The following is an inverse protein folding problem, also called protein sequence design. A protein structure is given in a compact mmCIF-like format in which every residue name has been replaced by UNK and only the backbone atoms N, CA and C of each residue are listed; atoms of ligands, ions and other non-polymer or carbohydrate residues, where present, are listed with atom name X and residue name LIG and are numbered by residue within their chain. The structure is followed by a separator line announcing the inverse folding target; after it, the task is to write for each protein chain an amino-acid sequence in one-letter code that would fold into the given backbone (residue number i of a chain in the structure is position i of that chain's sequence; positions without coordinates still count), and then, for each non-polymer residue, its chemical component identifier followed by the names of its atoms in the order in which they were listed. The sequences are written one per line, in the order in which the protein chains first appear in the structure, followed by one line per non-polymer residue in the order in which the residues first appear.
data_IF_857259128879
#
_entry.id   IF_857259128879
#
_cell.length_a   1.000
_cell.length_b   1.000
_cell.length_c   1.000
_cell.angle_alpha   90.00
_cell.angle_beta   90.00
_cell.angle_gamma   90.00
#
_symmetry.space_group_name_H-M   'P 1'
#
loop_
_entity.id
_entity.type
_entity.pdbx_description
1 polymer ?
#
# COMPACT_ATOMS: atom_id res chain seq x y z
N UNK A 1 1.13 1.49 -2.76
CA UNK A 1 1.55 1.45 -3.83
C UNK A 1 1.46 0.51 -5.48
N UNK A 2 1.36 -0.49 -4.67
CA UNK A 2 0.82 -2.09 -5.36
C UNK A 2 -0.84 -1.80 -5.50
N UNK A 3 -1.12 -1.74 -4.55
CA UNK A 3 -2.61 -1.14 -4.16
C UNK A 3 -3.19 -0.19 -5.12
N UNK A 4 -1.90 1.22 -4.76
CA UNK A 4 -1.95 2.00 -5.71
C UNK A 4 -1.92 1.84 -7.22
N UNK A 5 -1.35 1.27 -7.70
CA UNK A 5 -1.62 0.64 -8.81
C UNK A 5 -2.93 0.13 -9.43
N UNK A 6 -3.40 -0.46 -8.50
CA UNK A 6 -4.90 -1.20 -8.51
C UNK A 6 -5.84 0.17 -8.85
N UNK A 7 -5.90 0.85 -8.29
CA UNK A 7 -6.40 3.21 -8.07
C UNK A 7 -6.41 2.95 -9.30
N UNK A 8 -5.58 2.74 -10.11
CA UNK A 8 -5.48 3.25 -11.22
C UNK A 8 -6.22 2.61 -12.39
N UNK A 9 -5.95 1.25 -12.03
CA UNK A 9 -6.20 -0.29 -12.91
C UNK A 9 -8.00 0.05 -13.00
N UNK A 10 -8.84 0.43 -11.95
CA UNK A 10 -10.33 -0.08 -12.53
C UNK A 10 -10.95 1.52 -12.08
N UNK A 11 -10.19 2.46 -11.85
CA UNK A 11 -11.13 3.83 -11.96
C UNK A 11 -11.61 3.94 -13.44
N UNK A 12 -11.31 3.54 -14.83
CA UNK A 12 -11.70 3.10 -16.15
C UNK A 12 -12.15 2.26 -16.80
N UNK A 13 -12.33 1.14 -15.71
CA UNK A 13 -13.25 -0.28 -16.34
C UNK A 13 -15.01 -0.05 -15.87
N UNK A 14 -14.81 1.16 -14.89
CA UNK A 14 -16.34 1.70 -14.83
C UNK A 14 -16.75 2.31 -16.10
N UNK A 15 -17.06 1.95 -17.40
CA UNK A 15 -17.73 2.51 -18.35
C UNK A 15 -18.70 1.34 -18.87
N UNK A 16 -19.65 2.00 -19.58
CA UNK A 16 -21.46 1.81 -18.44
C UNK A 16 -21.40 0.68 -19.39
N UNK A 17 -22.73 -0.33 -18.95
CA UNK A 17 -23.65 -1.00 -19.28
C UNK A 17 -24.76 -0.11 -19.89
N UNK A 18 -24.42 -0.47 -21.37
CA UNK A 18 -25.97 -0.06 -22.43
C UNK A 18 -26.23 1.44 -21.75
N UNK A 19 -26.41 2.04 -23.23
CA UNK A 19 -27.14 3.17 -23.30
C UNK A 19 -27.20 4.33 -22.44
N UNK A 20 -26.18 4.85 -22.55
CA UNK A 20 -26.70 6.12 -22.17
C UNK A 20 -25.00 7.04 -21.89
N UNK A 21 -24.25 8.03 -22.83
CA UNK A 21 -22.94 8.34 -22.62
C UNK A 21 -23.16 9.75 -21.05
N UNK A 22 -23.28 8.83 -20.23
CA UNK A 22 -22.85 9.82 -18.97
C UNK A 22 -21.39 9.96 -18.89
N UNK A 23 -20.85 11.02 -19.17
CA UNK A 23 -19.12 11.16 -18.35
C UNK A 23 -18.92 10.93 -17.09
N UNK A 24 -17.78 10.12 -16.73
CA UNK A 24 -17.34 9.90 -15.77
C UNK A 24 -16.99 11.13 -14.72
N UNK A 25 -18.23 12.02 -13.82
CA UNK A 25 -17.96 13.12 -13.41
C UNK A 25 -17.47 13.17 -12.42
N UNK A 26 -16.17 14.03 -12.34
CA UNK A 26 -15.14 14.38 -11.68
C UNK A 26 -16.27 14.52 -10.13
N UNK A 27 -15.78 13.95 -8.59
CA UNK A 27 -16.32 13.17 -7.85
C UNK A 27 -17.28 13.53 -7.10
N UNK A 28 -18.67 13.49 -7.54
CA UNK A 28 -19.73 13.71 -6.02
C UNK A 28 -19.72 12.54 -5.02
N UNK A 29 -18.34 11.29 -4.97
CA UNK A 29 -18.01 10.93 -4.35
C UNK A 29 -16.99 10.78 -2.76
N UNK A 30 -15.84 11.81 -3.58
CA UNK A 30 -14.50 12.07 -2.69
C UNK A 30 -15.09 13.26 -1.75
N UNK A 31 -16.11 13.45 -1.72
CA UNK A 31 -16.74 14.81 -1.14
C UNK A 31 -17.66 14.08 -0.14
N UNK A 32 -18.38 12.70 -0.63
CA UNK A 32 -19.57 12.32 0.33
C UNK A 32 -18.76 11.01 0.78
N UNK A 33 -18.54 9.77 0.64
CA UNK A 33 -18.03 9.11 2.04
C UNK A 33 -16.75 9.20 1.66
N UNK A 34 -15.31 9.36 1.16
CA UNK A 34 -14.17 9.66 1.26
C UNK A 34 -13.66 10.18 2.65
N UNK A 35 -14.07 11.39 2.24
CA UNK A 35 -13.33 12.32 3.38
C UNK A 35 -13.78 12.19 5.08
N UNK A 36 -15.36 12.06 5.00
CA UNK A 36 -16.05 11.97 6.27
C UNK A 36 -15.19 10.35 6.67
N UNK A 37 -15.24 9.51 5.90
CA UNK A 37 -14.58 8.01 6.56
C UNK A 37 -13.31 8.52 6.65
N UNK A 38 -12.44 8.75 6.69
CA UNK A 38 -11.01 9.15 6.55
C UNK A 38 -11.07 10.13 7.91
N UNK A 39 -11.66 11.16 7.78
CA UNK A 39 -11.63 11.99 9.07
C UNK A 39 -11.86 11.27 10.13
N UNK A 40 -12.97 10.54 9.97
CA UNK A 40 -13.61 9.58 11.00
C UNK A 40 -12.53 8.71 11.88
N UNK A 41 -11.52 7.98 10.66
CA UNK A 41 -10.52 7.13 10.88
C UNK A 41 -9.35 7.73 11.72
N UNK A 42 -9.10 8.96 11.17
CA UNK A 42 -7.95 10.21 11.92
C UNK A 42 -8.22 10.12 13.09
N UNK A 43 -9.48 11.17 13.62
CA UNK A 43 -10.26 11.39 14.84
C UNK A 43 -9.96 10.14 15.78
N UNK A 44 -10.37 9.06 15.20
CA UNK A 44 -10.66 7.33 16.09
C UNK A 44 -9.09 7.10 16.44
N UNK A 45 -7.92 7.31 15.43
CA UNK A 45 -6.73 6.84 15.68
C UNK A 45 -6.00 7.99 16.69
N UNK A 46 -6.01 9.37 16.38
CA UNK A 46 -5.72 10.10 17.22
C UNK A 46 -6.09 10.39 18.59
N UNK A 47 -7.19 9.80 18.53
CA UNK A 47 -8.29 9.64 20.48
C UNK A 47 -7.74 8.70 20.32
N UNK A 48 -7.58 7.54 19.86
CA UNK A 48 -6.74 6.25 20.83
C UNK A 48 -5.05 6.50 21.03
N UNK A 49 -4.36 7.18 20.31
CA UNK A 49 -3.35 7.66 20.59
C UNK A 49 -2.91 8.41 21.80
N UNK A 50 -3.71 9.50 21.80
CA UNK A 50 -4.59 10.35 23.48
C UNK A 50 -4.86 9.75 24.45
N UNK A 51 -5.41 8.89 24.07
CA UNK A 51 -6.58 7.48 25.28
C UNK A 51 -4.87 6.78 25.82
N UNK A 52 -4.51 6.20 25.23
CA UNK A 52 -3.32 5.08 25.96
C UNK A 52 -1.99 6.17 26.24
N UNK A 53 -1.74 7.43 25.92
CA UNK A 53 -0.67 8.16 26.46
C UNK A 53 -1.17 8.35 28.14
N UNK A 54 -2.61 9.23 28.09
CA UNK A 54 -2.79 9.20 29.62
C UNK A 54 -3.04 8.01 30.50
N UNK A 55 -3.47 6.50 29.90
CA UNK A 55 -4.01 5.46 30.48
C UNK A 55 -2.15 5.17 30.92
N UNK A 56 -1.03 5.21 30.11
CA UNK A 56 0.22 4.86 30.56
C UNK A 56 0.96 5.45 31.59
N UNK A 57 0.52 6.83 31.00
CA UNK A 57 1.68 8.21 31.39
C UNK A 57 0.94 8.33 32.88
N UNK A 58 -0.09 9.09 32.93
CA UNK A 58 -0.49 10.46 33.42
C UNK A 58 -1.48 8.68 34.98
N UNK A 59 -2.08 7.90 34.52
CA UNK A 59 -3.04 7.62 35.30
C UNK A 59 -2.15 5.63 35.72
N UNK A 60 -0.49 5.48 34.96
CA UNK A 60 -0.17 4.66 34.94
C UNK A 60 -0.75 3.11 34.95
N UNK A 61 -1.63 2.48 34.30
CA UNK A 61 -2.71 1.79 33.85
C UNK A 61 -1.25 0.56 34.03
N UNK A 62 -1.69 -1.13 34.15
CA UNK A 62 -1.27 -2.34 34.36
C UNK A 62 -1.35 -2.22 32.95
N UNK A 63 0.46 -2.77 32.00
CA UNK A 63 0.33 -2.84 30.49
C UNK A 63 -0.01 -3.89 29.90
N UNK A 64 -0.45 -4.98 30.70
CA UNK A 64 -1.60 -6.20 29.98
C UNK A 64 -2.61 -5.70 29.64
N UNK A 65 -3.33 -4.81 30.14
CA UNK A 65 -4.90 -4.29 29.79
C UNK A 65 -4.30 -3.22 29.00
N UNK A 66 -3.40 -2.71 28.94
CA UNK A 66 -3.23 -1.64 27.92
C UNK A 66 -2.50 -2.23 26.84
N UNK A 67 -2.05 -3.09 26.17
CA UNK A 67 -1.86 -3.85 25.26
C UNK A 67 -3.14 -4.70 24.52
N UNK A 68 -4.04 -5.14 25.96
CA UNK A 68 -5.45 -5.54 25.46
C UNK A 68 -6.19 -4.56 24.84
N UNK A 69 -6.05 -3.35 25.46
CA UNK A 69 -6.55 -2.43 24.40
C UNK A 69 -6.30 -1.68 23.06
N UNK A 70 -5.07 -1.72 23.51
CA UNK A 70 -4.30 -1.41 21.85
C UNK A 70 -4.61 -2.32 21.18
N UNK A 71 -4.65 -3.40 21.13
CA UNK A 71 -5.37 -4.69 20.29
C UNK A 71 -6.83 -4.35 19.40
N UNK A 72 -7.47 -4.05 20.82
CA UNK A 72 -8.73 -3.43 20.05
C UNK A 72 -8.73 -2.14 19.83
N UNK A 73 -8.31 -1.56 19.96
CA UNK A 73 -8.50 -0.37 18.70
C UNK A 73 -7.89 -0.53 17.45
N UNK A 74 -6.52 -1.16 17.29
CA UNK A 74 -6.49 -1.99 15.84
C UNK A 74 -7.56 -2.12 15.16
N UNK A 75 -8.33 -3.34 16.00
CA UNK A 75 -9.44 -4.02 15.44
C UNK A 75 -10.41 -2.99 15.48
N UNK A 76 -10.87 -2.00 15.64
CA UNK A 76 -11.92 -1.23 15.64
C UNK A 76 -11.25 -0.30 14.15
N UNK A 77 -9.97 -0.05 14.24
CA UNK A 77 -9.62 0.95 13.01
C UNK A 77 -9.95 0.39 11.43
N UNK A 78 -9.72 -1.17 11.88
CA UNK A 78 -9.23 -1.73 10.59
C UNK A 78 -10.92 -2.59 10.41
N UNK A 79 -12.24 -3.02 11.09
CA UNK A 79 -13.47 -3.19 11.36
C UNK A 79 -14.26 -2.03 10.91
N UNK A 80 -13.87 -0.74 11.08
CA UNK A 80 -14.55 0.25 10.69
C UNK A 80 -14.26 0.54 9.38
N UNK A 81 -13.13 1.02 8.69
CA UNK A 81 -12.79 0.99 7.31
C UNK A 81 -13.17 -0.10 6.28
N UNK A 82 -13.11 -1.48 6.72
CA UNK A 82 -13.45 -2.57 5.93
C UNK A 82 -15.90 -2.36 5.54
N UNK A 83 -16.23 -1.71 6.99
CA UNK A 83 -17.08 -1.43 6.66
C UNK A 83 -17.85 -0.38 5.92
N UNK A 84 -16.70 0.47 5.81
CA UNK A 84 -16.71 2.12 5.15
C UNK A 84 -16.62 1.60 3.58
N UNK A 85 -16.02 0.46 3.37
CA UNK A 85 -15.87 -0.22 1.78
C UNK A 85 -17.11 -0.81 1.87
N UNK A 86 -17.62 -2.00 2.36
CA UNK A 86 -18.31 -2.74 1.83
C UNK A 86 -19.92 -2.34 2.08
N UNK A 87 -20.10 -1.06 2.81
CA UNK A 87 -21.60 -0.62 3.06
C UNK A 87 -22.04 0.98 2.55
N UNK A 88 -20.84 1.65 1.75
CA UNK A 88 -20.83 2.75 0.76
C UNK A 88 -20.54 1.94 -0.63
N UNK A 89 -21.37 2.57 -1.11
CA UNK A 89 -21.37 2.46 -3.10
C UNK A 89 -20.31 2.85 -3.01
N UNK A 90 -18.98 2.96 -2.82
CA UNK A 90 -17.83 3.61 -2.99
C UNK A 90 -16.97 3.08 -4.15
N UNK A 91 -16.53 3.66 -5.67
CA UNK A 91 -15.75 3.14 -6.10
C UNK A 91 -14.44 2.90 -5.52
N UNK A 92 -13.64 1.53 -6.64
CA UNK A 92 -12.83 0.81 -6.45
C UNK A 92 -11.66 1.71 -5.87
N UNK A 93 -11.47 3.10 -6.34
CA UNK A 93 -10.65 3.96 -6.02
C UNK A 93 -10.89 4.56 -4.50
N UNK A 94 -12.02 4.77 -4.54
CA UNK A 94 -12.50 5.65 -3.12
C UNK A 94 -11.81 4.27 -1.95
N UNK A 95 -12.30 3.13 -1.78
CA UNK A 95 -12.11 2.19 -0.97
C UNK A 95 -10.74 1.86 -1.11
N UNK A 96 -9.85 1.67 -2.01
CA UNK A 96 -8.29 1.86 -1.96
C UNK A 96 -8.28 3.04 -0.91
N UNK A 97 -8.45 4.37 -1.51
CA UNK A 97 -7.81 5.36 -0.25
C UNK A 97 -8.35 5.18 1.30
N UNK A 98 -9.88 5.12 1.38
CA UNK A 98 -9.82 4.42 2.73
C UNK A 98 -8.73 3.65 3.24
N UNK A 99 -8.85 2.16 2.47
CA UNK A 99 -8.20 1.33 3.56
C UNK A 99 -6.46 1.62 3.41
N UNK A 100 -5.86 1.97 2.35
CA UNK A 100 -4.44 2.74 2.47
C UNK A 100 -4.51 4.11 3.52
N UNK A 101 -5.73 4.80 3.74
CA UNK A 101 -5.74 5.56 4.96
C UNK A 101 -5.74 5.11 6.18
N UNK A 102 -6.64 3.89 6.62
CA UNK A 102 -6.53 2.84 7.73
C UNK A 102 -5.50 2.61 8.38
N UNK A 103 -4.43 1.99 6.75
CA UNK A 103 -3.18 0.85 7.04
C UNK A 103 -2.14 2.10 7.55
N UNK A 104 -2.23 3.38 7.07
CA UNK A 104 -1.09 4.24 7.46
C UNK A 104 -1.41 4.79 8.90
N UNK A 105 -2.87 4.97 9.49
CA UNK A 105 -3.37 5.56 10.71
C UNK A 105 -2.47 4.27 11.75
N UNK A 106 -2.88 3.07 11.33
CA UNK A 106 -2.40 1.67 12.23
C UNK A 106 -1.08 1.59 12.49
N UNK A 107 0.18 1.64 11.21
CA UNK A 107 1.48 1.85 11.51
C UNK A 107 1.40 3.47 12.22
N UNK A 108 0.89 4.27 12.02
CA UNK A 108 1.23 5.28 12.85
C UNK A 108 0.96 5.08 14.42
N UNK A 109 -0.04 4.79 15.06
CA UNK A 109 -1.06 4.48 16.01
C UNK A 109 0.05 3.61 17.23
N UNK A 110 0.85 1.96 16.15
CA UNK A 110 1.42 1.75 16.99
C UNK A 110 2.88 2.22 16.84
N UNK A 111 3.10 2.74 16.37
CA UNK A 111 4.46 3.34 16.19
C UNK A 111 4.52 4.49 17.71
N UNK A 112 3.80 5.14 17.89
CA UNK A 112 2.96 5.97 18.85
C UNK A 112 3.02 4.79 20.19
N UNK A 113 2.19 4.18 20.60
CA UNK A 113 2.40 3.46 20.81
C UNK A 113 3.17 2.81 21.66
N UNK A 114 4.60 2.47 20.81
CA UNK A 114 5.43 1.54 21.17
C UNK A 114 6.64 2.76 21.73
N UNK A 115 6.61 4.52 21.45
CA UNK A 115 7.25 5.35 22.45
C UNK A 115 6.86 5.51 23.70
N UNK A 116 5.60 5.59 23.39
CA UNK A 116 5.04 5.60 24.55
C UNK A 116 5.12 4.54 26.09
N UNK A 117 5.30 2.91 25.27
CA UNK A 117 5.13 2.11 26.01
C UNK A 117 6.90 2.41 26.48
N UNK A 118 7.80 2.46 25.75
CA UNK A 118 8.96 2.70 26.11
C UNK A 118 9.69 3.71 26.61
N UNK A 119 8.93 4.78 26.91
CA UNK A 119 9.45 5.91 28.04
C UNK A 119 9.12 5.37 29.10
N UNK A 120 8.06 4.37 29.62
CA UNK A 120 7.84 3.89 30.57
C UNK A 120 9.17 2.99 31.50
N UNK A 121 9.69 2.22 30.14
CA UNK A 121 10.96 1.30 30.47
C UNK A 121 12.29 2.41 30.65
N UNK A 122 12.21 3.65 29.90
CA UNK A 122 13.11 4.29 29.61
C UNK A 122 13.40 5.26 30.59
N UNK A 123 12.32 5.62 31.12
CA UNK A 123 12.49 6.81 32.43
C UNK A 123 13.43 6.49 33.73
N UNK A 124 14.36 4.88 33.44
CA UNK A 124 15.55 4.86 34.41
C UNK A 124 16.79 5.46 33.53
N UNK A 125 16.93 5.57 31.98
CA UNK A 125 17.85 6.23 31.68
C UNK A 125 18.18 7.19 30.66
N UNK A 126 16.85 7.87 30.22
CA UNK A 126 16.68 8.98 29.82
C UNK A 126 17.17 10.34 30.61
N UNK A 127 16.84 10.14 32.09
CA UNK A 127 16.53 11.48 32.99
C UNK A 127 17.42 12.67 33.46
N UNK A 128 19.14 12.22 33.01
CA UNK A 128 20.49 12.81 32.77
C UNK A 128 20.65 13.98 31.72
N UNK A 129 20.21 14.17 30.44
CA UNK A 129 20.37 14.82 29.17
C UNK A 129 18.92 15.32 28.63
N UNK A 130 18.89 16.53 29.36
CA UNK A 130 17.79 17.41 28.45
C UNK A 130 16.75 17.50 29.22
N UNK A 131 16.04 19.08 29.36
CA UNK A 131 15.09 18.77 30.02
C UNK A 131 13.49 18.43 28.73
N UNK A 132 13.59 17.83 28.57
CA UNK A 132 12.29 17.26 27.15
C UNK A 132 10.96 18.05 27.61
N UNK A 133 10.80 18.84 27.14
CA UNK A 133 9.37 19.01 27.03
C UNK A 133 8.41 18.35 26.22
N UNK A 134 7.05 17.98 27.58
CA UNK A 134 6.08 17.04 27.01
C UNK A 134 6.06 16.01 25.93
N UNK A 135 6.97 15.15 25.58
CA UNK A 135 7.42 14.35 24.51
C UNK A 135 5.86 14.13 22.92
N UNK A 136 4.90 14.11 24.13
CA UNK A 136 3.22 13.82 23.71
C UNK A 136 2.25 15.09 23.50
N UNK A 137 2.75 16.26 23.41
CA UNK A 137 1.70 17.20 23.19
C UNK A 137 1.02 16.65 22.32
N UNK A 138 -0.26 17.28 21.82
CA UNK A 138 -1.25 17.27 21.11
C UNK A 138 -0.69 17.83 19.35
N UNK A 139 -0.30 19.05 19.49
CA UNK A 139 0.84 19.77 18.18
C UNK A 139 1.89 18.70 18.17
N UNK A 140 2.75 18.06 18.94
CA UNK A 140 3.39 16.77 18.34
C UNK A 140 3.12 15.99 17.62
N UNK A 141 1.89 15.54 18.15
CA UNK A 141 1.53 14.28 18.18
C UNK A 141 0.24 14.70 16.45
N UNK A 142 -0.19 15.55 16.07
CA UNK A 142 -0.73 15.79 15.47
C UNK A 142 0.06 16.28 13.96
N UNK A 143 1.14 16.98 14.21
CA UNK A 143 2.49 17.13 13.14
C UNK A 143 2.97 15.39 12.39
N UNK A 144 2.94 14.53 13.80
CA UNK A 144 3.12 13.12 13.30
C UNK A 144 2.47 12.75 12.50
N UNK A 145 1.64 12.87 12.67
CA UNK A 145 -0.06 12.55 11.81
C UNK A 145 0.11 12.72 10.22
N UNK A 146 0.64 13.80 9.95
CA UNK A 146 0.37 14.46 8.88
C UNK A 146 1.86 14.50 8.24
N UNK A 147 3.10 14.24 8.97
CA UNK A 147 4.99 13.99 8.70
C UNK A 147 4.50 12.88 7.73
N UNK A 148 5.58 12.79 6.47
CA UNK A 148 5.52 12.07 5.63
C UNK A 148 6.63 10.52 6.23
N UNK A 149 6.31 10.30 7.12
CA UNK A 149 7.04 9.08 8.38
C UNK A 149 5.63 8.29 8.98
N UNK A 150 6.68 6.85 9.39
CA UNK A 150 5.74 6.49 10.02
C UNK A 150 6.32 5.79 11.44
N UNK A 151 7.73 6.32 12.11
CA UNK A 151 8.48 5.94 13.10
C UNK A 151 8.14 7.74 13.95
N UNK A 152 7.64 7.55 15.20
CA UNK A 152 7.10 8.30 16.08
C UNK A 152 8.52 8.72 16.71
N UNK A 153 8.67 10.37 16.56
CA UNK A 153 10.11 11.11 17.45
C UNK A 153 9.65 12.10 18.20
N UNK A 154 10.12 12.61 18.92
CA UNK A 154 10.00 13.52 19.87
C UNK A 154 10.32 14.89 19.41
N UNK A 155 11.14 15.01 18.59
CA UNK A 155 11.54 15.99 17.64
C UNK A 155 11.90 15.25 15.95
N UNK A 156 11.96 16.58 15.23
CA UNK A 156 11.81 15.68 13.50
C UNK A 156 13.09 17.18 13.17
N UNK A 157 13.68 17.20 12.01
CA UNK A 157 14.67 18.00 11.74
C UNK A 157 13.63 18.88 10.58
N UNK A 158 13.67 20.31 10.59
CA UNK A 158 12.79 21.38 10.22
C UNK A 158 14.31 22.10 9.59
N UNK A 159 13.44 22.63 8.04
CA UNK A 159 14.14 23.79 7.62
C UNK A 159 13.76 24.78 7.82
N UNK A 160 15.13 25.63 7.79
CA UNK A 160 15.02 27.07 8.38
C UNK A 160 13.94 27.75 7.68
N UNK A 161 13.44 28.64 8.57
CA UNK A 161 12.26 29.86 7.55
C UNK A 161 13.09 31.03 7.48
N UNK A 162 13.42 31.55 6.03
CA UNK A 162 13.83 32.53 5.72
C UNK A 162 12.84 33.12 5.26
N UNK A 163 13.24 34.58 5.47
CA UNK A 163 11.62 35.44 5.67
C UNK A 163 10.90 35.92 4.20
N UNK A 164 11.47 35.92 3.01
CA UNK A 164 11.57 36.41 1.73
C UNK A 164 12.05 35.36 0.95
N UNK A 165 13.34 34.77 1.00
CA UNK A 165 13.79 34.09 -0.16
C UNK A 165 12.93 32.66 0.03
N UNK A 166 13.01 32.29 1.35
CA UNK A 166 11.97 30.90 1.32
C UNK A 166 10.58 30.61 1.24
N UNK A 167 9.51 31.34 0.76
CA UNK A 167 8.24 31.54 0.43
C UNK A 167 8.12 31.35 -0.96
N UNK A 168 9.21 32.17 -1.82
CA UNK A 168 9.14 31.88 -3.34
C UNK A 168 9.45 30.77 -3.79
N UNK A 169 10.25 30.04 -2.63
CA UNK A 169 10.87 28.64 -3.18
C UNK A 169 9.78 27.74 -2.97
N UNK A 170 9.08 27.80 -1.23
CA UNK A 170 7.84 26.80 -0.98
C UNK A 170 7.05 26.77 -2.51
N UNK A 171 6.24 28.10 -2.88
CA UNK A 171 5.65 28.28 -4.13
C UNK A 171 5.98 27.25 -4.72
N UNK A 172 7.42 27.81 -5.49
CA UNK A 172 7.71 27.08 -6.67
C UNK A 172 7.68 25.59 -6.56
N UNK A 173 8.67 25.38 -5.44
CA UNK A 173 8.71 23.96 -4.77
C UNK A 173 7.32 23.39 -5.11
N UNK A 174 6.54 23.61 -4.89
CA UNK A 174 4.76 23.00 -4.35
C UNK A 174 4.18 22.81 -5.38
N UNK A 175 4.33 23.88 -6.26
CA UNK A 175 3.42 23.95 -7.42
C UNK A 175 4.59 23.03 -8.66
N UNK A 176 5.62 22.87 -8.48
CA UNK A 176 6.01 21.85 -9.36
C UNK A 176 6.15 20.24 -8.94
N UNK A 177 5.70 20.30 -7.35
CA UNK A 177 5.24 19.07 -6.89
C UNK A 177 4.04 18.21 -7.38
N UNK A 178 2.89 19.55 -7.63
CA UNK A 178 1.78 19.64 -7.79
C UNK A 178 1.39 19.37 -9.34
N UNK A 179 2.34 20.14 -10.33
CA UNK A 179 2.65 19.71 -11.77
C UNK A 179 2.70 18.41 -11.70
N UNK A 180 4.05 17.73 -10.96
CA UNK A 180 4.38 16.14 -10.95
C UNK A 180 3.41 15.62 -10.77
N UNK A 181 2.40 15.79 -9.95
CA UNK A 181 1.00 15.12 -9.47
C UNK A 181 0.15 15.04 -10.46
N UNK A 182 -0.18 16.17 -11.34
CA UNK A 182 -1.10 16.11 -12.63
C UNK A 182 -1.05 15.44 -13.36
N UNK A 183 0.36 15.66 -13.74
CA UNK A 183 1.05 15.15 -15.06
C UNK A 183 0.79 13.45 -14.89
N UNK A 184 1.21 13.12 -13.67
CA UNK A 184 1.32 11.21 -13.60
C UNK A 184 0.24 10.72 -13.28
N UNK A 185 -0.61 11.14 -12.75
CA UNK A 185 -2.57 11.12 -12.59
C UNK A 185 -2.80 11.02 -14.23
N UNK A 186 -2.65 12.35 -15.03
CA UNK A 186 -3.12 12.05 -16.55
C UNK A 186 -2.48 11.23 -17.23
N UNK A 187 -1.58 10.86 -17.40
CA UNK A 187 -0.90 9.72 -18.02
C UNK A 187 -1.13 8.35 -17.71
N UNK A 188 -1.43 8.18 -16.08
CA UNK A 188 -2.16 7.06 -15.52
C UNK A 188 -3.46 6.73 -15.84
N UNK A 189 -4.19 7.87 -16.16
CA UNK A 189 -5.92 7.00 -16.50
C UNK A 189 -5.51 7.65 -18.09
N UNK A 190 -4.95 8.21 -18.72
CA UNK A 190 -4.75 7.73 -20.28
C UNK A 190 -4.12 6.34 -20.78
N UNK A 191 -2.96 5.84 -19.89
CA UNK A 191 -2.97 4.22 -20.07
C UNK A 191 -3.95 3.50 -19.84
N UNK A 192 -4.64 3.59 -18.38
CA UNK A 192 -6.14 3.03 -18.52
C UNK A 192 -7.22 3.09 -19.52
N UNK A 193 -7.43 4.21 -20.16
CA UNK A 193 -8.15 4.61 -20.86
C UNK A 193 -8.41 4.30 -22.01
N UNK A 194 -6.89 4.56 -22.88
CA UNK A 194 -6.96 4.13 -24.07
C UNK A 194 -6.06 2.79 -24.51
N UNK A 195 -5.81 2.22 -23.41
CA UNK A 195 -5.09 0.94 -23.72
C UNK A 195 -5.52 0.02 -22.99
N UNK A 196 -5.68 0.30 -21.28
CA UNK A 196 -6.17 -1.31 -21.14
C UNK A 196 -7.88 -1.36 -20.59
N UNK A 197 -8.09 -0.37 -21.21
CA UNK A 197 -10.31 -0.29 -21.49
C UNK A 197 -10.26 -1.00 -22.96
N UNK A 198 -9.31 -0.28 -23.83
CA UNK A 198 -10.32 -0.73 -24.62
C UNK A 198 -9.68 -2.27 -25.26
N UNK A 199 -8.44 -2.39 -24.39
CA UNK A 199 -8.17 -4.05 -24.49
C UNK A 199 -9.23 -5.05 -24.16
N UNK A 200 -9.95 -4.85 -22.89
CA UNK A 200 -10.93 -5.31 -22.28
C UNK A 200 -12.20 -5.67 -23.21
N UNK A 201 -12.50 -4.45 -23.56
CA UNK A 201 -14.02 -3.97 -24.24
C UNK A 201 -13.95 -4.63 -25.53
N UNK A 202 -12.66 -4.97 -26.00
CA UNK A 202 -12.90 -5.55 -27.61
C UNK A 202 -12.59 -7.39 -27.04
N UNK A 203 -12.31 -8.06 -25.85
CA UNK A 203 -12.22 -9.34 -25.62
C UNK A 203 -13.83 -9.73 -25.31
N UNK A 204 -14.80 -8.29 -24.80
CA UNK A 204 -16.28 -8.38 -24.43
C UNK A 204 -16.81 -8.87 -25.57
N UNK A 205 -16.55 -8.02 -27.09
CA UNK A 205 -17.26 -8.25 -28.08
C UNK A 205 -16.73 -9.38 -28.81
N UNK A 206 -15.88 -10.19 -28.13
CA UNK A 206 -15.11 -11.58 -28.86
C UNK A 206 -15.94 -12.05 -28.86
N UNK A 207 -16.49 -12.32 -26.80
CA UNK A 207 -17.18 -13.24 -26.87
C UNK A 207 -18.66 -13.36 -26.56
N UNK A 208 -18.96 -12.07 -26.85
CA UNK A 208 -20.52 -12.10 -27.42
C UNK A 208 -20.57 -12.48 -28.94
N UNK A 209 -19.99 -12.36 -29.46
CA UNK A 209 -19.72 -12.71 -31.24
C UNK A 209 -19.65 -14.73 -30.92
N UNK A 210 -19.95 -15.44 -29.79
CA UNK A 210 -19.44 -16.86 -29.20
C UNK A 210 -18.25 -17.42 -29.64
N UNK A 211 -17.29 -16.67 -29.90
CA UNK A 211 -16.21 -17.18 -30.49
C UNK A 211 -15.05 -17.32 -29.71
N UNK A 212 -14.91 -16.46 -28.16
CA UNK A 212 -14.01 -16.59 -27.31
C UNK A 212 -13.84 -17.95 -26.12
N UNK A 213 -15.21 -18.27 -25.76
CA UNK A 213 -15.37 -18.82 -24.49
C UNK A 213 -15.85 -20.59 -24.97
N UNK A 214 -16.29 -20.80 -25.83
CA UNK A 214 -17.01 -21.88 -26.34
C UNK A 214 -16.25 -23.19 -26.95
N UNK A 215 -14.55 -23.11 -26.82
CA UNK A 215 -14.14 -24.47 -27.57
C UNK A 215 -12.72 -24.68 -26.67
N UNK A 216 -12.22 -24.09 -25.49
CA UNK A 216 -11.06 -23.77 -24.94
C UNK A 216 -11.37 -23.33 -23.31
N UNK A 217 -10.41 -23.95 -22.33
CA UNK A 217 -10.02 -23.38 -20.99
C UNK A 217 -8.98 -22.16 -21.44
N UNK A 218 -9.27 -20.90 -20.77
CA UNK A 218 -8.35 -19.66 -21.52
C UNK A 218 -7.32 -19.50 -21.41
N UNK A 219 -6.86 -20.38 -20.69
CA UNK A 219 -4.84 -20.44 -20.12
C UNK A 219 -4.52 -21.95 -21.32
N UNK A 220 -5.05 -22.86 -22.29
CA UNK A 220 -5.02 -23.75 -23.28
C UNK A 220 -4.88 -22.89 -24.84
N UNK A 221 -5.25 -21.40 -24.76
CA UNK A 221 -4.72 -20.85 -25.58
C UNK A 221 -3.95 -20.22 -25.27
N UNK A 222 -2.71 -20.24 -25.85
CA UNK A 222 -1.23 -20.06 -25.56
C UNK A 222 -0.52 -18.74 -26.10
N UNK A 223 -1.78 -18.48 -27.47
CA UNK A 223 -1.24 -16.96 -27.97
C UNK A 223 -2.03 -16.29 -27.53
N UNK A 224 -3.39 -16.29 -27.19
CA UNK A 224 -4.03 -15.42 -26.25
C UNK A 224 -2.97 -14.93 -25.20
N UNK A 225 -2.48 -16.21 -24.38
CA UNK A 225 -1.90 -16.20 -22.35
C UNK A 225 -0.74 -15.50 -23.42
N UNK A 226 0.14 -15.32 -24.46
CA UNK A 226 1.19 -15.10 -24.93
C UNK A 226 1.31 -13.72 -25.44
N UNK A 227 0.23 -13.00 -25.91
CA UNK A 227 -0.34 -11.90 -26.52
C UNK A 227 -0.54 -10.70 -25.29
N UNK A 228 -1.73 -11.55 -24.27
CA UNK A 228 -1.95 -10.49 -23.13
C UNK A 228 -0.74 -10.13 -22.09
N UNK A 229 -0.21 -11.51 -21.90
CA UNK A 229 1.27 -11.08 -21.18
C UNK A 229 2.24 -10.85 -21.03
N UNK A 230 2.64 -10.35 -22.80
CA UNK A 230 3.30 -9.39 -23.85
C UNK A 230 3.23 -8.08 -23.62
N UNK A 231 1.72 -7.95 -23.54
CA UNK A 231 1.06 -6.51 -23.70
C UNK A 231 1.19 -5.87 -22.11
N UNK A 232 0.39 -6.48 -21.08
CA UNK A 232 0.70 -5.95 -19.44
C UNK A 232 2.45 -6.18 -18.99
N UNK A 233 2.88 -7.03 -19.14
CA UNK A 233 4.57 -6.84 -18.75
C UNK A 233 5.31 -5.56 -19.23
N UNK A 234 4.80 -5.21 -20.34
CA UNK A 234 4.96 -3.64 -21.54
C UNK A 234 4.70 -2.62 -20.43
N UNK A 235 3.24 -2.64 -19.84
CA UNK A 235 2.45 -1.83 -19.89
C UNK A 235 2.75 -1.95 -17.85
N UNK A 236 3.19 -2.74 -17.15
CA UNK A 236 3.24 -3.07 -15.48
C UNK A 236 4.34 -1.76 -15.22
N UNK A 237 5.49 -1.71 -15.89
CA UNK A 237 6.60 -1.13 -15.52
C UNK A 237 6.24 0.04 -15.08
N UNK A 238 5.79 1.22 -16.66
CA UNK A 238 5.55 1.88 -17.00
C UNK A 238 4.50 2.62 -15.68
N UNK A 239 3.37 2.14 -15.89
CA UNK A 239 2.24 2.06 -14.53
C UNK A 239 2.80 1.86 -13.22
N UNK A 240 3.82 1.24 -12.78
CA UNK A 240 4.73 1.20 -11.90
C UNK A 240 5.22 2.59 -11.06
N UNK A 241 5.87 2.36 -12.27
CA UNK A 241 6.58 4.13 -12.09
C UNK A 241 5.97 5.18 -12.21
N UNK A 242 5.14 5.91 -12.89
CA UNK A 242 3.97 6.53 -12.89
C UNK A 242 3.47 6.60 -11.17
N UNK A 243 3.09 5.73 -10.91
CA UNK A 243 3.00 5.18 -9.43
C UNK A 243 4.05 5.93 -8.53
N UNK A 244 4.80 5.42 -8.68
CA UNK A 244 5.96 5.74 -7.91
C UNK A 244 6.20 7.08 -7.89
N UNK A 245 6.63 7.65 -9.24
CA UNK A 245 6.79 9.09 -9.12
C UNK A 245 5.83 10.38 -8.46
N UNK A 246 4.51 9.52 -8.84
CA UNK A 246 3.03 10.20 -8.00
C UNK A 246 3.45 10.34 -6.87
N UNK A 247 3.86 9.03 -6.13
CA UNK A 247 3.70 9.25 -4.90
C UNK A 247 4.89 9.89 -3.94
N UNK A 248 6.32 9.43 -4.11
CA UNK A 248 7.13 9.30 -3.57
C UNK A 248 7.35 11.40 -4.03
N UNK A 249 7.83 11.21 -5.57
CA UNK A 249 8.56 12.43 -5.96
C UNK A 249 7.85 13.84 -5.98
N UNK A 250 6.42 13.42 -5.95
CA UNK A 250 5.17 14.42 -5.91
C UNK A 250 4.19 14.51 -4.30
N UNK A 251 3.58 13.72 -4.58
CA UNK A 251 2.76 13.98 -3.59
C UNK A 251 3.52 13.74 -1.82
N UNK A 252 4.95 13.00 -1.42
CA UNK A 252 5.63 13.15 -0.12
C UNK A 252 6.43 14.15 -0.17
N UNK A 253 6.94 14.64 -1.22
CA UNK A 253 7.71 16.15 -0.85
C UNK A 253 7.09 17.00 -0.84
N UNK A 254 5.33 17.09 -1.64
CA UNK A 254 4.88 18.24 -1.21
C UNK A 254 4.11 18.35 0.19
N UNK A 255 4.01 17.16 0.72
CA UNK A 255 3.74 17.45 2.89
C UNK A 255 4.75 17.59 3.01
N UNK A 256 6.13 16.92 2.65
CA UNK A 256 7.46 17.70 3.29
C UNK A 256 7.70 18.68 3.31
N UNK A 257 7.44 19.81 2.31
CA UNK A 257 7.71 21.30 2.44
C UNK A 257 6.67 22.23 2.94
N UNK A 258 5.21 21.34 3.22
CA UNK A 258 4.39 22.33 3.96
C UNK A 258 4.64 22.25 5.72
N UNK A 259 4.64 20.87 6.12
CA UNK A 259 5.55 20.62 7.51
C UNK A 259 6.46 21.22 7.37
N UNK A 260 7.74 21.78 6.58
CA UNK A 260 8.81 21.96 6.78
C UNK A 260 9.92 20.77 6.97
N UNK A 261 9.18 19.72 6.95
CA UNK A 261 10.17 18.61 6.88
C UNK A 261 11.98 18.63 6.25
N UNK A 262 12.69 17.84 6.92
CA UNK A 262 13.73 17.88 6.60
C UNK A 262 14.44 16.74 5.97
N UNK A 263 13.68 15.57 6.82
CA UNK A 263 14.23 14.16 6.32
C UNK A 263 14.01 13.41 4.97
N UNK A 264 13.39 13.70 3.73
CA UNK A 264 13.25 13.23 2.38
C UNK A 264 13.95 12.13 1.83
N UNK A 265 14.25 11.57 2.83
CA UNK A 265 15.35 10.04 2.34
C UNK A 265 13.64 8.75 2.57
N UNK A 266 12.77 8.83 1.28
CA UNK A 266 12.33 8.58 1.45
C UNK A 266 12.07 6.98 0.32
N UNK A 267 13.25 6.77 0.02
CA UNK A 267 13.73 5.84 -1.02
C UNK A 267 14.87 6.46 -1.63
N UNK A 268 15.79 5.29 -1.77
CA UNK A 268 17.17 5.39 -2.73
C UNK A 268 17.41 4.58 -4.33
N UNK A 269 18.47 4.31 -4.19
CA UNK A 269 18.76 4.27 -6.11
C UNK A 269 18.36 2.95 -6.11
N UNK A 270 17.03 2.22 -6.05
CA UNK A 270 16.31 1.11 -5.87
C UNK A 270 16.78 0.80 -7.71
N UNK A 271 16.23 0.81 -8.45
CA UNK A 271 16.73 0.75 -9.80
C UNK A 271 18.09 -0.08 -10.02
N UNK A 272 18.82 0.63 -9.07
CA UNK A 272 20.24 -0.28 -9.60
C UNK A 272 20.37 -1.79 -8.69
N UNK A 273 19.59 -2.29 -7.96
CA UNK A 273 19.18 -2.96 -7.35
C UNK A 273 19.92 -4.42 -7.84
N UNK A 274 20.68 -5.43 -7.77
CA UNK A 274 21.03 -6.67 -8.42
C UNK A 274 20.08 -7.65 -7.62
N UNK A 275 19.44 -7.85 -6.49
CA UNK A 275 18.65 -8.49 -5.69
C UNK A 275 17.30 -8.04 -5.25
N UNK A 276 15.96 -8.81 -5.12
CA UNK A 276 15.19 -8.39 -4.59
C UNK A 276 15.02 -7.76 -2.88
N UNK A 277 15.79 -8.93 -2.72
CA UNK A 277 16.53 -7.91 -0.80
C UNK A 277 16.86 -7.01 -1.14
N UNK A 278 17.99 -5.93 -2.12
CA UNK A 278 18.29 -5.18 -2.18
C UNK A 278 17.22 -3.73 -2.58
N UNK A 279 16.25 -3.97 -3.44
CA UNK A 279 15.19 -3.61 -4.11
C UNK A 279 14.18 -3.53 -2.52
N UNK A 280 13.53 -4.32 -1.88
CA UNK A 280 12.50 -3.94 -0.93
C UNK A 280 13.44 -3.72 0.60
N UNK A 281 14.39 -2.92 0.44
CA UNK A 281 14.64 -2.07 1.58
C UNK A 281 14.82 -0.67 0.64
N UNK A 282 15.16 -0.22 -0.82
CA UNK A 282 15.52 0.58 -0.92
C UNK A 282 14.22 1.74 -1.67
N UNK A 283 13.41 0.85 -1.92
CA UNK A 283 11.95 1.39 -2.58
C UNK A 283 10.93 2.41 -2.24
N UNK A 284 11.07 2.11 -0.94
CA UNK A 284 10.17 2.45 -0.06
C UNK A 284 10.70 2.65 1.41
N UNK A 285 11.87 3.09 2.04
CA UNK A 285 12.21 3.36 2.91
C UNK A 285 11.35 3.77 4.29
N UNK A 286 10.32 4.26 4.04
CA UNK A 286 9.13 4.59 5.13
C UNK A 286 8.87 3.36 5.45
N UNK A 287 8.42 2.36 4.66
CA UNK A 287 7.58 1.21 4.83
C UNK A 287 8.80 0.10 6.30
N UNK A 288 9.90 0.07 5.05
CA UNK A 288 10.97 -0.93 4.96
C UNK A 288 11.53 -0.18 6.43
N UNK A 289 11.96 1.10 7.08
CA UNK A 289 12.17 1.29 8.23
C UNK A 289 10.91 1.23 9.50
N UNK A 290 9.99 1.01 9.34
CA UNK A 290 8.97 0.67 10.06
C UNK A 290 8.85 -0.69 10.09
N UNK A 291 8.62 -1.19 9.41
CA UNK A 291 8.76 -2.82 9.30
C UNK A 291 10.35 -3.81 10.22
N UNK A 292 11.53 -2.90 9.78
CA UNK A 292 12.95 -3.43 9.88
C UNK A 292 13.11 -2.60 12.00
N UNK A 293 12.40 -1.84 11.83
CA UNK A 293 12.37 -1.04 13.73
C UNK A 293 11.52 -1.84 14.42
N UNK A 294 10.13 -2.32 13.97
CA UNK A 294 8.89 -2.71 15.10
C UNK A 294 8.74 -4.42 14.64
N UNK A 295 8.39 -4.94 13.48
CA UNK A 295 8.40 -6.06 13.61
C UNK A 295 9.83 -7.00 13.40
N UNK A 296 10.80 -6.85 12.16
CA UNK A 296 11.82 -7.78 12.09
C UNK A 296 13.29 -7.45 13.82
N UNK A 297 13.25 -6.42 14.30
CA UNK A 297 13.83 -5.86 15.52
C UNK A 297 12.99 -7.06 16.48
N UNK A 298 11.58 -6.82 16.76
CA UNK A 298 11.10 -7.48 17.92
C UNK A 298 10.66 -8.80 17.56
N UNK A 299 10.52 -9.41 16.54
CA UNK A 299 10.97 -10.72 16.00
C UNK A 299 12.16 -11.58 15.79
N UNK A 300 13.25 -10.76 16.11
CA UNK A 300 15.15 -11.52 16.31
C UNK A 300 14.95 -11.66 18.07
N UNK A 301 14.55 -10.25 18.74
CA UNK A 301 14.79 -10.42 19.94
C UNK A 301 14.44 -11.61 20.77
N UNK A 302 12.42 -11.55 20.39
CA UNK A 302 11.88 -12.83 20.67
C UNK A 302 12.32 -14.09 20.35
N UNK A 303 12.65 -14.51 18.86
CA UNK A 303 13.48 -16.06 18.69
C UNK A 303 14.27 -15.87 19.34
N UNK A 304 15.28 -15.05 19.72
CA UNK A 304 16.90 -15.18 20.13
C UNK A 304 16.40 -15.44 21.40
N UNK A 305 15.71 -15.17 22.36
CA UNK A 305 15.47 -15.26 23.45
C UNK A 305 14.51 -16.28 23.79
N UNK A 306 13.56 -16.82 22.87
CA UNK A 306 12.74 -18.17 22.95
C UNK A 306 14.05 -19.35 22.64
N UNK A 307 13.86 -20.29 23.56
CA UNK A 307 14.32 -21.86 23.60
C UNK A 307 13.45 -22.60 21.88
N UNK A 308 12.60 -22.46 21.53
CA UNK A 308 11.63 -22.47 20.33
C UNK A 308 12.50 -22.70 19.27
N UNK A 309 13.55 -21.67 18.85
CA UNK A 309 14.02 -21.68 17.56
C UNK A 309 15.28 -21.60 17.49
N UNK A 310 16.17 -22.37 17.14
CA UNK A 310 17.18 -22.11 16.55
C UNK A 310 18.24 -20.66 16.40
N UNK A 311 18.83 -20.29 17.48
CA UNK A 311 19.76 -18.42 17.54
C UNK A 311 20.26 -18.51 15.86
N UNK A 312 21.12 -19.47 15.42
CA UNK A 312 21.55 -19.06 13.85
C UNK A 312 20.42 -18.86 12.89
N UNK A 313 18.94 -19.73 12.75
CA UNK A 313 17.72 -19.37 12.12
C UNK A 313 17.12 -18.45 12.60
N UNK A 314 16.87 -17.40 13.72
CA UNK A 314 16.15 -16.40 14.18
C UNK A 314 16.09 -15.45 13.25
N UNK A 315 17.13 -14.67 12.51
CA UNK A 315 17.16 -13.90 11.57
C UNK A 315 16.74 -14.52 9.83
N UNK A 316 16.48 -15.26 9.73
CA UNK A 316 15.73 -15.87 8.31
C UNK A 316 14.17 -16.17 8.88
N UNK A 317 14.10 -16.28 9.72
CA UNK A 317 12.22 -16.79 10.22
C UNK A 317 12.00 -15.47 10.22
N UNK A 318 12.57 -14.39 11.36
CA UNK A 318 12.10 -12.96 11.15
C UNK A 318 11.73 -12.36 10.00
N UNK A 319 12.75 -12.56 8.80
CA UNK A 319 12.97 -11.97 7.73
C UNK A 319 11.75 -12.47 6.74
N UNK A 320 11.40 -13.80 7.06
CA UNK A 320 9.87 -14.47 6.35
C UNK A 320 8.68 -13.98 6.76
N UNK A 321 8.41 -14.05 8.25
CA UNK A 321 7.56 -13.36 8.81
C UNK A 321 7.25 -12.30 9.09
N UNK A 322 8.16 -11.30 8.72
CA UNK A 322 7.95 -9.76 8.62
C UNK A 322 7.37 -9.42 6.38
N UNK A 323 7.89 -10.56 5.87
CA UNK A 323 7.81 -10.05 4.08
C UNK A 323 6.41 -10.92 4.02
N UNK A 324 5.79 -12.06 4.78
CA UNK A 324 4.72 -12.63 4.48
C UNK A 324 3.48 -11.62 5.20
N UNK A 325 3.62 -11.02 6.38
CA UNK A 325 3.07 -10.24 7.13
C UNK A 325 2.94 -8.99 5.95
N UNK A 326 3.37 -8.29 5.39
CA UNK A 326 3.58 -7.45 4.36
C UNK A 326 2.50 -7.79 3.08
N UNK A 327 2.79 -9.10 2.86
CA UNK A 327 2.10 -10.06 1.59
C UNK A 327 0.73 -9.68 2.20
N UNK A 328 0.22 -10.53 3.24
CA UNK A 328 -0.82 -10.53 3.89
C UNK A 328 -1.55 -8.92 3.49
N UNK A 329 -0.80 -7.71 3.88
CA UNK A 329 -1.86 -6.33 4.06
C UNK A 329 -1.58 -6.19 2.86
N UNK A 330 -0.89 -6.47 1.66
CA UNK A 330 -0.85 -6.03 0.35
C UNK A 330 -2.49 -6.58 -0.19
N UNK A 331 -2.65 -7.95 0.05
CA UNK A 331 -3.55 -9.02 -0.58
C UNK A 331 -4.66 -8.68 0.50
N UNK A 332 -4.66 -7.69 1.34
CA UNK A 332 -5.83 -7.31 2.18
C UNK A 332 -6.10 -5.79 1.51
N UNK A 333 -5.71 -5.10 0.92
CA UNK A 333 -6.08 -3.96 0.17
C UNK A 333 -6.57 -4.05 -1.24
N UNK A 334 -6.14 -5.09 -1.63
CA UNK A 334 -6.23 -5.62 -3.52
C UNK A 334 -7.96 -6.01 -3.03
N UNK A 335 -7.83 -6.88 -2.07
CA UNK A 335 -9.31 -8.02 -2.18
C UNK A 335 -10.55 -7.06 -1.66
N UNK A 336 -10.37 -6.28 -0.44
CA UNK A 336 -11.17 -4.93 0.07
C UNK A 336 -11.66 -4.39 -1.11
N UNK A 337 -10.20 -3.57 -1.92
CA UNK A 337 -10.77 -2.94 -3.08
C UNK A 337 -11.72 -3.10 -3.67
N UNK A 338 -11.21 -4.45 -4.29
CA UNK A 338 -11.43 -5.38 -5.58
C UNK A 338 -13.18 -5.49 -5.08
N UNK A 339 -13.74 -5.92 -3.83
CA UNK A 339 -14.73 -6.56 -3.02
C UNK A 339 -14.59 -8.21 -3.55
N UNK A 340 -13.61 -8.86 -3.82
CA UNK A 340 -13.28 -10.59 -4.06
C UNK A 340 -11.87 -10.61 -3.67
N UNK A 341 -11.68 -11.95 -3.52
CA UNK A 341 -10.67 -12.90 -2.94
C UNK A 341 -9.50 -13.35 -3.81
N UNK A 342 -8.65 -12.82 -4.59
CA UNK A 342 -8.12 -13.49 -5.59
C UNK A 342 -6.49 -13.61 -5.12
N UNK A 343 -5.82 -13.96 -4.35
CA UNK A 343 -4.67 -14.36 -3.81
C UNK A 343 -3.18 -14.46 -4.82
N UNK A 344 -3.28 -13.10 -5.80
CA UNK A 344 -2.35 -13.59 -6.99
C UNK A 344 -0.95 -13.00 -6.03
N UNK A 345 -1.09 -11.58 -5.76
CA UNK A 345 -0.11 -11.46 -4.87
C UNK A 345 0.26 -11.49 -4.07
N UNK A 346 -0.19 -12.54 -2.65
CA UNK A 346 0.30 -13.18 -2.00
C UNK A 346 0.94 -14.60 -2.70
N UNK A 347 0.53 -15.20 -3.47
CA UNK A 347 1.60 -16.19 -3.88
C UNK A 347 2.83 -15.45 -4.09
N UNK A 348 2.52 -14.72 -5.56
CA UNK A 348 4.00 -14.27 -5.92
C UNK A 348 4.62 -13.56 -4.84
N UNK A 349 4.52 -13.00 -4.13
CA UNK A 349 4.99 -12.86 -2.87
C UNK A 349 5.97 -13.91 -2.30
N UNK A 350 5.01 -14.19 -1.43
CA UNK A 350 5.15 -15.73 -0.46
C UNK A 350 6.10 -16.70 -0.87
N UNK A 351 6.04 -17.07 -2.53
CA UNK A 351 6.57 -18.12 -3.59
C UNK A 351 7.50 -17.68 -3.93
N UNK A 352 7.80 -17.40 -5.17
CA UNK A 352 8.89 -16.79 -6.05
C UNK A 352 9.80 -15.71 -5.57
N UNK A 353 8.87 -14.97 -4.47
CA UNK A 353 9.51 -13.32 -4.24
C UNK A 353 10.67 -13.79 -2.60
N UNK A 354 10.47 -14.70 -2.23
CA UNK A 354 10.89 -15.39 -0.85
C UNK A 354 12.40 -15.96 -1.73
N UNK A 355 12.05 -16.54 -2.60
CA UNK A 355 13.01 -17.49 -2.94
C UNK A 355 13.94 -16.68 -3.85
N UNK A 356 13.58 -16.06 -4.51
CA UNK A 356 14.55 -14.62 -4.99
C UNK A 356 15.24 -13.54 -4.25
N UNK A 357 15.15 -13.84 -3.10
CA UNK A 357 15.75 -12.78 -2.01
C UNK A 357 16.02 -13.75 -1.18
N UNK A 358 16.20 -15.12 -1.46
CA UNK A 358 17.10 -15.79 -0.43
C UNK A 358 18.60 -16.48 -1.66
N UNK A 359 18.28 -16.27 -2.93
CA UNK A 359 19.00 -17.09 -3.78
C UNK A 359 20.20 -15.34 -4.66
N UNK A 360 19.81 -14.40 -4.61
CA UNK A 360 20.58 -13.28 -5.02
C UNK A 360 21.17 -12.42 -4.01
N UNK A 361 22.30 -12.61 -3.03
CA UNK A 361 22.47 -11.80 -2.09
C UNK A 361 23.77 -11.20 -2.41
N UNK A 362 24.10 -10.37 -3.63
CA UNK A 362 25.65 -9.76 -3.98
C UNK A 362 25.72 -8.36 -3.72
N UNK A 363 26.58 -7.87 -2.20
CA UNK A 363 26.80 -6.84 -2.09
C UNK A 363 27.37 -5.96 -2.95
N UNK A 364 27.84 -6.17 -4.03
CA UNK A 364 28.60 -5.71 -5.30
C UNK A 364 27.76 -5.20 -6.69
N UNK A 365 27.24 -4.13 -7.15
CA UNK A 365 26.37 -4.18 -8.34
C UNK A 365 27.28 -4.65 -9.13
N UNK A 366 26.18 -5.94 -10.56
CA UNK A 366 26.50 -6.68 -11.15
C UNK A 366 25.16 -6.10 -12.27
N UNK A 367 25.95 -5.94 -13.05
CA UNK A 367 24.87 -5.49 -14.85
C UNK A 367 23.77 -6.20 -14.85
N UNK A 368 24.09 -7.92 -14.96
CA UNK A 368 23.81 -9.10 -15.54
C UNK A 368 22.88 -9.29 -13.93
N UNK A 369 23.09 -9.11 -12.81
CA UNK A 369 21.62 -9.42 -11.94
C UNK A 369 21.00 -8.22 -11.54
N UNK A 370 21.09 -7.03 -12.34
CA UNK A 370 20.71 -5.87 -12.28
C UNK A 370 19.51 -6.00 -13.48
N UNK A 371 19.92 -6.54 -14.53
CA UNK A 371 19.05 -7.02 -15.80
C UNK A 371 18.06 -8.17 -15.63
N UNK A 372 18.35 -8.94 -14.87
CA UNK A 372 17.96 -10.51 -13.92
C UNK A 372 16.69 -9.78 -13.15
N UNK A 373 16.63 -8.63 -12.33
CA UNK A 373 15.94 -8.02 -11.77
C UNK A 373 14.98 -7.42 -11.57
N UNK A 374 15.26 -6.53 -13.20
CA UNK A 374 14.24 -5.68 -14.03
C UNK A 374 13.47 -6.70 -14.72
N UNK A 375 13.79 -8.03 -15.36
CA UNK A 375 13.28 -8.93 -16.12
C UNK A 375 12.22 -9.99 -15.58
N UNK A 376 12.91 -9.85 -13.70
CA UNK A 376 11.41 -10.53 -13.07
C UNK A 376 10.37 -9.23 -12.72
N UNK A 377 10.57 -8.23 -12.31
CA UNK A 377 10.11 -6.94 -12.34
C UNK A 377 9.11 -6.90 -13.27
N UNK A 378 9.59 -6.88 -14.75
CA UNK A 378 8.45 -6.41 -15.73
C UNK A 378 7.87 -7.72 -15.94
N UNK A 379 7.94 -9.31 -15.44
CA UNK A 379 7.45 -10.18 -15.24
C UNK A 379 6.30 -10.05 -14.09
N UNK A 380 6.53 -9.68 -12.96
CA UNK A 380 5.79 -10.10 -11.81
C UNK A 380 4.65 -8.72 -11.71
N UNK A 381 5.07 -7.39 -12.67
CA UNK A 381 4.33 -6.07 -12.15
C UNK A 381 2.87 -6.81 -13.94
N UNK A 382 3.70 -6.93 -14.57
CA UNK A 382 2.55 -7.22 -15.78
C UNK A 382 1.53 -8.29 -15.30
N UNK A 383 2.01 -9.85 -14.84
CA UNK A 383 1.22 -10.92 -14.34
C UNK A 383 0.17 -10.11 -13.54
N UNK A 384 0.64 -8.94 -12.17
CA UNK A 384 -0.01 -8.86 -11.20
C UNK A 384 -1.66 -7.97 -11.92
N UNK A 385 -1.26 -6.99 -12.83
CA UNK A 385 -1.92 -6.36 -13.41
C UNK A 385 -2.84 -6.91 -14.39
N UNK A 386 -2.75 -7.98 -15.29
CA UNK A 386 -3.13 -8.22 -15.89
C UNK A 386 -3.93 -9.61 -14.98
N UNK A 387 -4.12 -10.13 -14.15
CA UNK A 387 -4.90 -11.00 -13.67
C UNK A 387 -5.78 -10.88 -12.98
N UNK A 388 -5.25 -9.53 -12.23
CA UNK A 388 -6.64 -9.14 -11.26
C UNK A 388 -7.47 -8.26 -12.00
N UNK A 389 -6.99 -7.74 -13.17
CA UNK A 389 -7.60 -7.05 -14.14
C UNK A 389 -9.08 -7.74 -15.12
N UNK A 390 -8.18 -8.71 -15.70
CA UNK A 390 -9.13 -9.71 -15.94
C UNK A 390 -10.03 -10.21 -15.27
N UNK A 391 -9.78 -10.71 -14.06
CA UNK A 391 -10.40 -11.14 -13.17
C UNK A 391 -11.71 -10.37 -12.80
N UNK A 392 -11.94 -9.13 -12.47
CA UNK A 392 -12.33 -7.94 -12.24
C UNK A 392 -13.39 -8.30 -13.42
N UNK A 393 -12.87 -7.76 -15.16
CA UNK A 393 -13.25 -8.28 -16.16
C UNK A 393 -14.43 -9.28 -16.53
N UNK A 394 -13.68 -10.32 -15.78
CA UNK A 394 -14.94 -11.45 -15.58
C UNK A 394 -16.04 -11.01 -15.49
N UNK A 395 -15.94 -10.98 -13.79
CA UNK A 395 -16.81 -10.69 -13.03
C UNK A 395 -17.70 -9.55 -13.31
N UNK A 396 -17.37 -8.43 -13.36
CA UNK A 396 -18.48 -7.29 -13.85
C UNK A 396 -18.80 -7.41 -15.16
N UNK A 397 -18.73 -8.08 -16.39
CA UNK A 397 -19.10 -8.14 -17.82
C UNK A 397 -19.71 -9.68 -18.26
N UNK A 398 -19.50 -10.77 -17.45
CA UNK A 398 -19.85 -12.31 -18.04
C UNK A 398 -20.44 -12.84 -17.38
N UNK A 399 -20.57 -12.54 -15.75
CA UNK A 399 -21.33 -13.68 -14.86
C UNK A 399 -22.62 -13.15 -14.03
N UNK A 400 -23.04 -11.68 -14.65
CA UNK A 400 -24.47 -11.29 -13.78
C UNK A 400 -25.88 -12.14 -14.33
N UNK A 401 -25.62 -13.08 -14.94
CA UNK A 401 -26.66 -14.16 -15.06
C UNK A 401 -26.57 -15.57 -14.37
N UNK A 402 -25.53 -16.05 -13.87
CA UNK A 402 -25.29 -17.43 -13.73
C UNK A 402 -25.61 -17.86 -11.90
N UNK A 403 -24.91 -16.67 -11.36
CA UNK A 403 -24.38 -17.11 -9.63
C UNK A 403 -25.61 -15.90 -9.30
N UNK A 404 -26.66 -16.86 -8.72
CA UNK A 404 -28.10 -16.42 -7.92
C UNK A 404 -27.30 -17.04 -6.09
N UNK A 405 -25.89 -17.16 -5.91
CA UNK A 405 -25.55 -17.72 -4.84
C UNK A 405 -24.65 -16.78 -4.24
N UNK A 406 -25.21 -15.74 -3.53
CA UNK A 406 -24.03 -14.04 -3.07
C UNK A 406 -23.22 -14.95 -1.77
N UNK A 407 -23.08 -16.40 -1.45
CA UNK A 407 -22.45 -16.30 -0.32
C UNK A 407 -20.94 -17.04 -0.57
N UNK A 408 -20.48 -17.23 -1.93
CA UNK A 408 -19.76 -18.30 -2.15
C UNK A 408 -18.50 -17.70 -3.51
N UNK A 409 -19.27 -16.39 -4.16
CA UNK A 409 -18.55 -16.21 -5.59
C UNK A 409 -18.00 -15.28 -4.54
N UNK A 410 -17.38 -14.27 -4.29
CA UNK A 410 -16.35 -14.02 -3.46
C UNK A 410 -14.98 -14.67 -3.47
N UNK A 411 -14.79 -15.81 -2.98
CA UNK A 411 -13.67 -16.72 -3.28
C UNK A 411 -13.62 -17.74 -4.14
N UNK A 412 -14.63 -17.86 -4.96
CA UNK A 412 -14.12 -18.52 -6.25
C UNK A 412 -13.84 -17.87 -7.10
N UNK A 413 -12.66 -17.95 -7.58
CA UNK A 413 -11.81 -17.56 -9.08
C UNK A 413 -12.60 -17.90 -10.39
N UNK A 414 -12.71 -17.42 -11.32
CA UNK A 414 -13.32 -17.26 -12.33
C UNK A 414 -12.80 -18.26 -13.71
N UNK A 415 -11.41 -18.10 -13.31
CA UNK A 415 -10.51 -18.16 -14.23
C UNK A 415 -10.65 -20.02 -14.54
N UNK A 416 -11.17 -20.77 -13.78
CA UNK A 416 -11.37 -22.44 -13.86
C UNK A 416 -12.60 -22.61 -14.53
N UNK A 417 -13.99 -21.35 -15.02
CA UNK A 417 -14.97 -21.73 -15.26
C UNK A 417 -15.55 -21.58 -16.68
N UNK A 418 -14.59 -22.41 -17.20
CA UNK A 418 -15.40 -22.86 -18.67
C UNK A 418 -17.22 -22.63 -18.48
N UNK A 419 -18.10 -21.74 -19.52
CA UNK A 419 -19.22 -22.05 -19.77
C UNK A 419 -19.45 -23.43 -20.18
#
# INVERSE_FOLDING_TARGET
MLSLMAFFSLYLLNGPSSAKIEYPTFPHSLFGAVIPSCALLFLVSIGSAYLLRVLVIDINCNLRWIYFLHAILHMMLLVLSVSACLFNTASICDRILILLEQIRLNLKLYSVFRTIVGSKFGQKMFSRRISVENPFSASKLLYFYFAPVLIYQSFYLRVANDKKGGLFRFLYDSACHVFKFCVSVYLLLFIFHQVIGPYFANLTIADAKGSFWSNTPLFNDFEFLKKSLGLFCCLGTPIFLLCFFFFFEAWMNFWADILSFEDRSFYEDWWNSCSFSQFYRKWNCIVHDFLYTYLYGDFIRYFRESSIVDPSLAKGISALLVFNISAVVHEFIISFSLGFFYPVLFILFSGPGVVLCAFFQKATYDRRLNAIFWLFMFLGLGLTIFLYSFEYCCRTLLFTHIFDTYAVDPLVSHLFFSR
#
